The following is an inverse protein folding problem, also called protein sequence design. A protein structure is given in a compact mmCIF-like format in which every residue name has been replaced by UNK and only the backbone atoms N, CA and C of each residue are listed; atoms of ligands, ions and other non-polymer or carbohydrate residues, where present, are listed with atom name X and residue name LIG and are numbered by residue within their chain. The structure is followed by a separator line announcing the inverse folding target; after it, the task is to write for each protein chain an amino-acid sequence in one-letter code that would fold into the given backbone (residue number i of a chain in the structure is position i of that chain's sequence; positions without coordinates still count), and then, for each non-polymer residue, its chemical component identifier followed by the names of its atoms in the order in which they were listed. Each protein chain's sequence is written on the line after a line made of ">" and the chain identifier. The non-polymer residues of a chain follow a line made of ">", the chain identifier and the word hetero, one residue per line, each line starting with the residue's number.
data_IF_071599283889
#
_entry.id   IF_071599283889
#
_cell.length_a   1.000
_cell.length_b   1.000
_cell.length_c   1.000
_cell.angle_alpha   90.00
_cell.angle_beta   90.00
_cell.angle_gamma   90.00
#
_symmetry.space_group_name_H-M   'P 1'
#
loop_
_entity.id
_entity.type
_entity.pdbx_description
1 polymer ?
#
# COMPACT_ATOMS: atom_id res chain seq x y z
N UNK A 1 15.24 53.92 -13.99
CA UNK A 1 15.24 52.50 -14.26
C UNK A 1 16.72 51.50 -13.96
N UNK A 2 17.50 51.72 -13.89
CA UNK A 2 18.72 51.03 -12.63
C UNK A 2 17.95 50.28 -11.64
N UNK A 3 17.34 50.76 -11.18
CA UNK A 3 17.14 50.73 -9.43
C UNK A 3 15.64 49.39 -9.30
N UNK A 4 15.11 50.06 -10.41
CA UNK A 4 13.86 48.97 -10.92
C UNK A 4 14.11 47.42 -11.60
N UNK A 5 15.14 47.61 -12.15
CA UNK A 5 15.97 46.55 -12.86
C UNK A 5 16.69 45.73 -11.84
N UNK A 6 16.99 46.60 -10.77
CA UNK A 6 17.42 45.78 -9.52
C UNK A 6 16.96 45.03 -8.21
N UNK A 7 16.05 46.27 -8.30
CA UNK A 7 14.51 45.04 -7.32
C UNK A 7 13.79 44.28 -8.08
N UNK A 8 13.92 44.47 -9.28
CA UNK A 8 13.13 43.20 -9.94
C UNK A 8 14.11 42.14 -10.37
N UNK A 9 15.31 41.95 -10.39
CA UNK A 9 16.55 40.45 -10.31
C UNK A 9 16.49 40.35 -8.65
N UNK A 10 16.10 40.95 -8.16
CA UNK A 10 16.38 40.47 -6.50
C UNK A 10 15.05 39.86 -6.60
N UNK A 11 14.01 40.40 -6.73
CA UNK A 11 12.72 39.62 -6.66
C UNK A 11 12.53 37.76 -7.25
N UNK A 12 12.84 38.05 -8.43
CA UNK A 12 13.84 37.07 -9.13
C UNK A 12 14.29 36.20 -8.94
N UNK A 13 15.28 37.17 -8.46
CA UNK A 13 16.63 35.83 -7.30
C UNK A 13 15.80 34.99 -6.22
N UNK A 14 14.89 35.45 -5.51
CA UNK A 14 14.49 35.44 -4.60
C UNK A 14 13.36 34.76 -4.50
N UNK A 15 12.16 34.24 -5.95
CA UNK A 15 11.29 33.54 -6.08
C UNK A 15 12.06 32.04 -6.56
N UNK A 16 12.77 32.06 -7.22
CA UNK A 16 14.17 30.81 -7.61
C UNK A 16 14.53 30.39 -6.36
N UNK A 17 15.18 31.32 -5.41
CA UNK A 17 15.72 30.81 -3.90
C UNK A 17 13.84 29.79 -3.26
N UNK A 18 13.20 30.61 -3.26
CA UNK A 18 11.78 29.89 -2.96
C UNK A 18 11.67 28.31 -3.55
N UNK A 19 11.87 28.61 -4.65
CA UNK A 19 11.22 27.25 -5.76
C UNK A 19 12.56 26.27 -5.18
N UNK A 20 13.71 26.76 -5.34
CA UNK A 20 14.76 25.53 -4.76
C UNK A 20 14.77 25.57 -3.72
N UNK A 21 14.37 26.14 -2.49
CA UNK A 21 14.20 25.60 -1.39
C UNK A 21 12.80 24.32 -0.85
N UNK A 22 12.06 24.91 -1.65
CA UNK A 22 10.88 24.31 -2.13
C UNK A 22 10.96 22.49 -2.94
N UNK A 23 11.90 22.94 -3.73
CA UNK A 23 11.76 21.16 -4.20
C UNK A 23 12.96 20.53 -3.47
N UNK A 24 13.87 20.68 -2.51
CA UNK A 24 14.46 20.48 -1.53
C UNK A 24 13.65 19.79 -0.79
N UNK A 25 13.23 20.67 -0.34
CA UNK A 25 12.37 19.84 1.24
C UNK A 25 11.42 18.95 0.11
N UNK A 26 10.79 19.23 -0.94
CA UNK A 26 10.01 17.89 -1.82
C UNK A 26 10.87 16.72 -1.51
N UNK A 27 12.28 17.18 -2.49
CA UNK A 27 13.13 15.89 -2.35
C UNK A 27 13.39 15.17 -0.93
N UNK A 28 13.82 15.52 -0.18
CA UNK A 28 14.42 15.14 0.96
C UNK A 28 13.28 14.24 2.08
N UNK A 29 12.06 15.47 1.87
CA UNK A 29 10.65 14.95 3.23
C UNK A 29 9.61 14.16 2.50
N UNK A 30 9.78 14.36 1.13
CA UNK A 30 8.55 13.60 0.40
C UNK A 30 9.04 12.19 -0.58
N UNK A 31 9.90 12.44 -1.23
CA UNK A 31 10.76 11.69 -2.34
C UNK A 31 11.60 10.71 -1.91
N UNK A 32 12.32 11.28 -0.35
CA UNK A 32 13.39 10.16 0.07
C UNK A 32 12.81 9.06 0.62
N UNK A 33 11.86 9.26 2.01
CA UNK A 33 10.96 8.40 1.97
C UNK A 33 10.67 7.58 1.63
N UNK A 34 10.01 7.91 0.68
CA UNK A 34 9.17 6.83 -0.03
C UNK A 34 10.38 5.77 -0.83
N UNK A 35 11.25 6.38 -1.57
CA UNK A 35 11.92 5.74 -1.92
C UNK A 35 13.00 4.61 -1.30
N UNK A 36 12.94 4.99 0.36
CA UNK A 36 13.39 4.03 1.81
C UNK A 36 12.25 2.84 1.53
N UNK A 37 11.13 3.47 1.75
CA UNK A 37 10.54 2.10 1.47
C UNK A 37 10.23 1.34 0.70
N UNK A 38 9.87 2.05 -0.67
CA UNK A 38 10.06 0.79 -2.24
C UNK A 38 11.04 0.13 -2.17
N UNK A 39 12.42 0.17 -1.12
CA UNK A 39 13.59 -0.24 -1.35
C UNK A 39 13.37 -1.33 -0.58
N UNK A 40 12.78 -1.68 0.63
CA UNK A 40 12.66 -2.29 1.88
C UNK A 40 12.21 -3.10 1.46
N UNK A 41 10.75 -3.03 0.97
CA UNK A 41 9.31 -3.76 0.01
C UNK A 41 9.83 -4.60 -0.12
N UNK A 42 10.78 -4.30 -1.80
CA UNK A 42 11.81 -4.87 -2.65
C UNK A 42 12.32 -5.88 -2.00
N UNK A 43 13.53 -5.76 -1.01
CA UNK A 43 14.23 -6.69 -0.43
C UNK A 43 13.92 -7.29 0.27
N UNK A 44 12.56 -6.83 0.92
CA UNK A 44 11.60 -8.30 2.05
C UNK A 44 11.22 -9.23 0.74
N UNK A 45 10.86 -8.93 -0.57
CA UNK A 45 10.37 -9.49 -1.40
C UNK A 45 11.11 -10.28 -1.99
N UNK A 46 12.05 -9.99 -2.09
CA UNK A 46 13.19 -10.89 -2.63
C UNK A 46 13.97 -11.76 -1.70
N UNK A 47 14.05 -11.26 -0.60
CA UNK A 47 14.13 -12.46 0.81
C UNK A 47 13.48 -13.62 0.46
N UNK A 48 11.86 -13.24 0.53
CA UNK A 48 10.85 -14.65 0.45
C UNK A 48 11.15 -15.01 -1.22
N UNK A 49 10.85 -14.47 -1.65
CA UNK A 49 11.64 -15.06 -3.36
C UNK A 49 12.76 -16.51 -3.14
N UNK A 50 13.29 -15.69 -2.04
CA UNK A 50 14.90 -16.79 -2.45
C UNK A 50 14.73 -17.71 -1.04
N UNK A 51 13.72 -17.63 -0.17
CA UNK A 51 13.46 -18.37 0.74
C UNK A 51 12.77 -19.78 0.62
N UNK A 52 11.93 -19.45 -0.16
CA UNK A 52 10.62 -19.96 -1.09
C UNK A 52 11.03 -20.67 -2.62
N UNK A 53 11.90 -20.62 -3.22
CA UNK A 53 12.10 -20.53 -4.47
C UNK A 53 10.99 -20.26 -5.41
N UNK A 54 10.60 -19.20 -5.51
CA UNK A 54 9.58 -18.52 -6.17
C UNK A 54 10.25 -17.70 -6.94
N UNK A 55 9.66 -16.95 -8.17
CA UNK A 55 10.29 -15.63 -8.61
C UNK A 55 8.97 -14.94 -9.26
N UNK A 56 9.64 -13.28 -9.21
CA UNK A 56 8.81 -12.51 -10.36
C UNK A 56 7.36 -12.07 -9.40
N UNK A 57 7.18 -12.06 -7.95
CA UNK A 57 6.35 -11.67 -7.33
C UNK A 57 6.26 -10.26 -7.20
N UNK A 58 5.09 -9.61 -7.13
CA UNK A 58 4.42 -8.34 -7.29
C UNK A 58 3.75 -8.60 -6.42
N UNK A 59 4.50 -6.84 -5.27
CA UNK A 59 3.41 -6.02 -4.44
C UNK A 59 2.43 -5.84 -4.84
N UNK A 60 0.80 -6.73 -3.96
CA UNK A 60 -0.41 -6.22 -4.19
C UNK A 60 -1.02 -5.27 -3.27
N UNK A 61 -0.67 -5.32 -1.88
CA UNK A 61 -0.67 -4.92 -1.05
C UNK A 61 0.43 -4.76 0.08
N UNK A 62 0.44 -3.37 0.80
CA UNK A 62 1.36 -4.29 2.42
C UNK A 62 0.22 -3.68 3.58
N UNK A 63 0.03 -4.52 4.35
CA UNK A 63 -1.12 -4.12 5.05
C UNK A 63 -0.76 -4.15 6.64
N UNK A 64 -1.09 -3.23 7.64
CA UNK A 64 -0.93 -3.28 8.69
C UNK A 64 -1.88 -3.04 9.39
N UNK A 65 -2.18 -4.03 10.52
CA UNK A 65 -3.60 -4.35 11.45
C UNK A 65 -3.18 -4.73 12.58
N UNK A 66 -3.00 -6.18 13.03
CA UNK A 66 -1.99 -6.44 13.95
C UNK A 66 -0.50 -6.32 14.27
N UNK A 67 -0.01 -6.48 13.01
CA UNK A 67 1.13 -7.01 12.40
C UNK A 67 1.55 -6.11 11.10
N UNK A 68 2.53 -6.09 10.59
CA UNK A 68 2.70 -5.48 8.90
C UNK A 68 2.99 -7.11 8.20
N UNK A 69 2.05 -6.70 7.25
CA UNK A 69 2.00 -8.37 6.46
C UNK A 69 2.49 -7.27 5.10
N UNK A 70 2.88 -8.14 4.04
CA UNK A 70 3.20 -7.54 2.23
C UNK A 70 2.07 -9.19 1.49
N UNK A 71 1.48 -8.68 1.17
CA UNK A 71 0.21 -9.70 0.15
C UNK A 71 1.37 -9.14 -1.13
N UNK A 72 1.42 -10.57 -2.09
CA UNK A 72 2.38 -10.61 -3.20
C UNK A 72 1.62 -11.70 -3.81
N UNK A 73 1.28 -11.55 -5.16
CA UNK A 73 0.83 -12.19 -6.34
C UNK A 73 2.20 -12.63 -7.36
N UNK A 74 2.18 -14.00 -7.21
CA UNK A 74 3.26 -14.28 -8.52
C UNK A 74 2.48 -13.45 -10.20
N UNK A 75 3.36 -13.73 -10.95
CA UNK A 75 3.04 -12.36 -12.30
C UNK A 75 1.87 -13.07 -12.97
N UNK A 76 1.63 -14.78 -13.16
CA UNK A 76 0.63 -15.05 -13.76
C UNK A 76 -0.70 -14.72 -12.69
N UNK A 77 -0.66 -13.95 -11.36
CA UNK A 77 -1.76 -13.87 -10.74
C UNK A 77 -2.55 -15.16 -10.43
N UNK A 78 -2.26 -15.73 -10.47
CA UNK A 78 -2.64 -17.89 -10.35
C UNK A 78 -2.73 -17.73 -8.89
N UNK A 79 -1.49 -17.22 -7.82
CA UNK A 79 -1.70 -17.44 -6.26
C UNK A 79 -1.22 -16.14 -5.40
N UNK A 80 -2.19 -16.08 -4.64
CA UNK A 80 -1.43 -15.04 -3.80
C UNK A 80 -0.47 -15.53 -2.44
N UNK A 81 0.27 -14.88 -2.30
CA UNK A 81 1.29 -15.57 -0.96
C UNK A 81 1.12 -13.96 0.23
N UNK A 82 0.81 -14.18 1.40
CA UNK A 82 1.20 -13.36 2.23
C UNK A 82 2.22 -13.38 3.02
N UNK A 83 3.10 -12.89 3.56
CA UNK A 83 4.25 -13.02 4.83
C UNK A 83 4.36 -11.98 5.88
N UNK A 84 4.65 -12.06 6.76
CA UNK A 84 5.10 -11.19 7.73
C UNK A 84 6.65 -10.61 7.52
N UNK A 85 6.71 -9.35 7.74
CA UNK A 85 8.34 -9.05 7.85
C UNK A 85 9.38 -9.47 8.00
N UNK A 86 9.15 -10.42 9.84
CA UNK A 86 10.44 -10.98 9.69
C UNK A 86 10.13 -12.53 8.92
N UNK A 87 9.68 -12.71 8.20
CA UNK A 87 9.39 -14.03 7.52
C UNK A 87 8.80 -15.35 8.15
N UNK A 88 8.65 -15.32 9.29
CA UNK A 88 8.19 -16.47 10.28
C UNK A 88 6.94 -16.77 10.46
N UNK A 89 6.05 -15.99 9.50
CA UNK A 89 4.23 -16.23 9.60
C UNK A 89 4.10 -15.92 7.93
N UNK A 90 3.56 -17.13 7.16
CA UNK A 90 3.42 -16.91 5.25
C UNK A 90 2.09 -18.06 5.21
N UNK A 91 1.59 -17.37 4.50
CA UNK A 91 0.92 -18.35 3.31
C UNK A 91 0.38 -17.89 2.41
N UNK A 92 -0.61 -19.08 1.56
CA UNK A 92 -1.25 -18.38 0.19
C UNK A 92 -1.90 -19.18 0.00
N UNK A 93 -2.38 -18.49 -1.48
CA UNK A 93 -4.18 -19.22 -1.48
C UNK A 93 -4.33 -18.90 -3.01
N UNK A 94 -5.37 -19.36 -3.58
CA UNK A 94 -5.19 -19.07 -4.60
C UNK A 94 -6.03 -17.79 -5.08
N UNK A 95 -5.22 -17.24 -6.18
CA UNK A 95 -6.05 -16.03 -6.63
C UNK A 95 -7.19 -15.60 -6.72
N UNK A 96 -7.72 -14.57 -6.17
CA UNK A 96 -9.18 -14.32 -6.15
C UNK A 96 -9.26 -12.78 -6.68
N UNK A 97 -9.56 -12.14 -7.05
CA UNK A 97 -9.68 -10.55 -7.71
C UNK A 97 -10.76 -10.04 -6.37
N UNK A 98 -11.02 -8.65 -6.13
CA UNK A 98 -11.80 -7.95 -5.68
C UNK A 98 -13.24 -8.29 -5.79
N UNK A 99 -13.74 -8.90 -6.91
CA UNK A 99 -14.96 -9.05 -7.31
C UNK A 99 -16.18 -9.74 -6.23
N UNK A 100 -15.63 -10.43 -5.66
CA UNK A 100 -16.32 -11.25 -4.29
C UNK A 100 -16.55 -10.25 -3.40
N UNK A 101 -15.58 -9.53 -2.65
CA UNK A 101 -15.49 -8.00 -2.13
C UNK A 101 -16.68 -7.12 -2.10
N UNK A 102 -16.74 -7.21 -3.56
CA UNK A 102 -17.09 -5.63 -4.47
C UNK A 102 -19.23 -6.34 -3.99
N UNK A 103 -18.98 -7.68 -4.56
CA UNK A 103 -20.41 -7.88 -4.46
C UNK A 103 -20.91 -8.67 -2.96
N UNK A 104 -20.04 -8.70 -1.95
CA UNK A 104 -20.78 -8.73 -0.32
C UNK A 104 -21.41 -7.18 -0.40
N UNK A 105 -20.04 -6.07 -0.92
CA UNK A 105 -20.24 -4.48 -0.77
C UNK A 105 -21.73 -4.18 -0.86
N UNK A 106 -21.96 -4.83 -2.06
CA UNK A 106 -23.22 -4.40 -2.98
C UNK A 106 -24.46 -4.93 -2.75
N UNK A 107 -24.11 -5.97 -2.03
CA UNK A 107 -25.33 -6.62 -0.84
C UNK A 107 -25.69 -6.65 -0.15
N UNK A 108 -24.85 -5.78 0.52
CA UNK A 108 -25.49 -4.82 2.15
C UNK A 108 -25.70 -3.20 1.76
N UNK A 109 -25.98 -3.24 0.23
CA UNK A 109 -26.41 -1.57 0.07
C UNK A 109 -25.15 -0.48 0.32
N UNK A 110 -24.26 -1.02 0.75
CA UNK A 110 -23.04 -0.20 1.32
C UNK A 110 -22.15 0.50 0.05
N UNK A 111 -21.50 1.47 -0.09
CA UNK A 111 -20.66 2.04 -0.75
C UNK A 111 -19.07 1.88 -0.28
N UNK A 112 -18.56 0.75 -0.69
CA UNK A 112 -16.72 1.01 -0.52
C UNK A 112 -16.18 2.21 -1.09
N UNK A 113 -15.23 2.67 0.02
CA UNK A 113 -14.20 3.75 -0.31
C UNK A 113 -12.60 3.32 -0.93
N UNK A 114 -12.38 2.01 -0.34
CA UNK A 114 -11.38 1.06 -0.28
C UNK A 114 -11.67 -0.58 -0.59
N UNK A 115 -11.26 -0.95 -1.04
CA UNK A 115 -11.38 -2.59 -0.85
C UNK A 115 -9.14 -3.08 -1.14
N UNK A 116 -8.92 -3.72 -0.50
CA UNK A 116 -7.85 -4.48 -0.42
C UNK A 116 -7.41 -5.37 0.37
N UNK A 117 -6.57 -6.67 -0.18
CA UNK A 117 -6.18 -7.64 0.78
C UNK A 117 -5.44 -7.37 1.96
N UNK A 118 -5.75 -7.55 3.20
CA UNK A 118 -5.14 -7.61 3.89
C UNK A 118 -4.46 -9.36 4.27
N UNK A 119 -4.26 -9.62 6.09
CA UNK A 119 -3.76 -10.75 6.86
C UNK A 119 -4.59 -10.73 8.53
N UNK A 120 -5.34 -11.20 9.08
CA UNK A 120 -5.94 -11.10 10.24
C UNK A 120 -6.09 -12.63 10.67
N UNK A 121 -5.14 -12.67 11.96
CA UNK A 121 -5.14 -14.22 12.23
C UNK A 121 -4.36 -15.04 11.80
N UNK A 122 -3.20 -14.45 11.15
CA UNK A 122 -2.85 -15.61 10.33
C UNK A 122 -3.50 -15.89 8.90
N UNK A 123 -4.64 -15.43 8.75
CA UNK A 123 -5.39 -15.81 7.29
C UNK A 123 -5.63 -14.55 6.47
N UNK A 124 -5.25 -14.60 5.06
CA UNK A 124 -5.88 -13.99 3.90
C UNK A 124 -7.53 -13.25 4.31
N UNK A 125 -7.21 -11.99 3.93
CA UNK A 125 -8.93 -11.34 4.04
C UNK A 125 -8.88 -10.25 3.42
N UNK A 126 -10.54 -9.95 2.92
CA UNK A 126 -10.40 -8.65 1.83
C UNK A 126 -10.81 -7.80 3.54
N UNK A 127 -10.28 -6.68 3.08
CA UNK A 127 -10.20 -5.26 3.67
C UNK A 127 -10.96 -4.18 3.08
N UNK A 128 -12.04 -4.10 3.65
CA UNK A 128 -13.13 -2.83 3.13
C UNK A 128 -13.36 -1.56 3.62
N UNK A 129 -12.81 -0.67 3.42
CA UNK A 129 -13.19 0.45 4.20
C UNK A 129 -14.57 1.27 3.56
N UNK A 130 -15.65 1.83 4.29
CA UNK A 130 -16.24 2.43 3.73
C UNK A 130 -16.71 4.01 4.76
N UNK A 131 -17.69 4.67 4.60
CA UNK A 131 -18.11 5.89 5.17
C UNK A 131 -17.55 6.09 6.40
N UNK A 132 -18.44 4.60 7.16
CA UNK A 132 -18.61 4.81 8.82
C UNK A 132 -18.76 3.74 9.11
N UNK A 133 -17.85 2.31 8.38
CA UNK A 133 -17.35 1.24 9.00
C UNK A 133 -15.83 0.90 7.87
N UNK A 134 -15.02 0.05 8.66
CA UNK A 134 -13.91 -0.74 8.17
C UNK A 134 -14.27 -2.39 8.39
N UNK A 135 -14.35 -2.98 7.25
CA UNK A 135 -15.13 -4.64 7.34
C UNK A 135 -13.63 -5.53 7.33
N UNK A 136 -13.37 -6.73 7.88
CA UNK A 136 -12.60 -7.50 7.32
C UNK A 136 -12.96 -8.54 7.41
N UNK A 137 -13.03 -9.41 5.75
CA UNK A 137 -13.95 -10.29 5.11
C UNK A 137 -13.14 -11.55 5.55
N UNK A 138 -13.36 -12.77 5.70
CA UNK A 138 -12.94 -13.96 5.53
C UNK A 138 -12.26 -14.14 3.68
N UNK A 139 -11.33 -14.63 3.04
CA UNK A 139 -10.78 -14.22 1.96
C UNK A 139 -11.92 -15.70 1.29
N UNK A 140 -11.97 -16.65 1.74
CA UNK A 140 -12.37 -18.13 1.21
C UNK A 140 -14.00 -18.18 1.64
N UNK A 141 -14.51 -17.89 2.54
CA UNK A 141 -15.71 -17.87 3.01
C UNK A 141 -16.84 -16.49 2.93
N UNK A 142 -16.53 -15.44 2.69
CA UNK A 142 -16.58 -14.33 2.52
C UNK A 142 -17.40 -13.98 4.15
N UNK A 143 -17.30 -14.22 4.96
CA UNK A 143 -17.70 -14.14 6.56
C UNK A 143 -17.26 -13.10 6.78
N UNK A 144 -18.01 -12.16 7.38
CA UNK A 144 -17.42 -11.34 8.22
C UNK A 144 -16.49 -11.11 9.40
N UNK A 145 -15.29 -11.13 9.25
CA UNK A 145 -14.75 -11.87 10.68
C UNK A 145 -14.58 -10.70 11.63
N UNK A 146 -14.69 -9.31 11.41
CA UNK A 146 -14.42 -8.02 12.14
C UNK A 146 -14.77 -6.84 11.82
N UNK A 147 -15.72 -5.82 12.73
CA UNK A 147 -16.57 -5.01 12.00
C UNK A 147 -15.84 -4.06 12.64
N UNK A 148 -15.09 -2.57 12.42
CA UNK A 148 -14.71 -1.78 12.86
C UNK A 148 -15.59 -0.07 12.66
N UNK A 149 -15.86 0.58 13.91
CA UNK A 149 -16.54 1.30 13.66
C UNK A 149 -15.25 3.09 13.18
N UNK A 150 -15.43 3.60 12.32
CA UNK A 150 -14.91 5.24 12.07
C UNK A 150 -14.60 5.83 12.88
#
# INVERSE_FOLDING_TARGET
>A
MKEKLKSLSLNLLLIFGIFFFALLIYLVYIAGPNRAYEKEDRQLIEAFEKSNNITNLTLENRFAFDDVTYIVSNSSRTTLYWFSRDLKNSGFETYQDFSPAQRWVDGQGLTATDISYGVYEDKLVYFIRTDRFDFIIDFETQDVVLRIGV
#
